data_IF_966584606722
#
_entry.id   IF_966584606722
#
_cell.length_a   1.000
_cell.length_b   1.000
_cell.length_c   1.000
_cell.angle_alpha   90.00
_cell.angle_beta   90.00
_cell.angle_gamma   90.00
#
_symmetry.space_group_name_H-M   'P 1'
#
loop_
_entity.id
_entity.type
_entity.pdbx_description
1 polymer ?
#
# COMPACT_ATOMS: atom_id res chain seq x y z
N UNK A 1 6.48 -29.05 -1.61
CA UNK A 1 6.28 -27.52 -0.79
C UNK A 1 5.19 -27.38 0.18
N UNK A 2 4.50 -26.38 1.63
CA UNK A 2 3.64 -26.68 2.21
C UNK A 2 2.42 -26.03 1.12
N UNK A 3 1.28 -26.32 1.67
CA UNK A 3 0.08 -25.56 1.14
C UNK A 3 -0.38 -24.98 1.40
N UNK A 4 -1.55 -23.78 0.97
CA UNK A 4 -1.47 -22.49 1.09
C UNK A 4 -2.58 -22.52 2.89
N UNK A 5 -3.35 -23.08 3.20
CA UNK A 5 -3.04 -23.07 4.50
C UNK A 5 -2.35 -23.28 5.22
N UNK A 6 -0.81 -23.83 5.21
CA UNK A 6 0.28 -23.87 6.46
C UNK A 6 0.79 -22.70 5.50
N UNK A 7 0.74 -21.88 4.97
CA UNK A 7 1.33 -20.98 4.26
C UNK A 7 0.31 -19.39 5.29
N UNK A 8 -0.56 -19.07 4.88
CA UNK A 8 -1.66 -18.68 5.78
C UNK A 8 -1.96 -18.41 7.33
N UNK A 9 -1.53 -20.00 8.18
CA UNK A 9 -1.30 -20.15 9.44
C UNK A 9 -0.09 -19.53 9.37
N UNK A 10 0.58 -20.05 9.08
CA UNK A 10 2.35 -19.25 9.80
C UNK A 10 2.30 -17.99 8.95
N UNK A 11 2.31 -17.05 8.34
CA UNK A 11 1.72 -15.84 8.04
C UNK A 11 0.96 -15.19 8.82
N UNK A 12 0.04 -16.17 9.08
CA UNK A 12 -0.60 -14.61 10.47
C UNK A 12 0.41 -14.92 11.87
N UNK A 13 0.51 -15.73 12.27
CA UNK A 13 1.81 -16.08 13.51
C UNK A 13 2.97 -15.24 12.91
N UNK A 14 3.10 -15.43 11.70
CA UNK A 14 4.50 -14.04 11.45
C UNK A 14 4.10 -12.72 11.13
N UNK A 15 2.98 -12.61 10.99
CA UNK A 15 2.26 -10.89 11.07
C UNK A 15 1.83 -10.56 12.69
N UNK A 16 1.78 -11.42 12.93
CA UNK A 16 1.90 -11.07 14.44
C UNK A 16 2.52 -10.58 15.17
N UNK A 17 4.22 -11.43 15.37
CA UNK A 17 5.34 -11.20 15.23
C UNK A 17 5.48 -10.04 15.23
N UNK A 18 5.85 -9.83 13.84
CA UNK A 18 6.37 -8.40 13.14
C UNK A 18 5.83 -7.26 13.36
N UNK A 19 3.99 -7.52 13.52
CA UNK A 19 3.53 -6.49 13.91
C UNK A 19 3.61 -5.77 15.52
N UNK A 20 4.05 -6.79 16.43
CA UNK A 20 4.15 -6.34 18.13
C UNK A 20 5.82 -5.74 17.82
N UNK A 21 7.17 -6.58 16.80
CA UNK A 21 8.21 -5.64 17.10
C UNK A 21 8.25 -4.09 16.57
N UNK A 22 7.62 -4.22 15.25
CA UNK A 22 7.52 -2.78 14.58
C UNK A 22 6.26 -1.91 15.57
N UNK A 23 5.92 -2.39 16.07
CA UNK A 23 4.80 -1.39 16.87
C UNK A 23 5.92 -0.83 17.82
N UNK A 24 6.54 -1.97 18.65
CA UNK A 24 6.99 -1.49 19.88
C UNK A 24 8.23 -0.87 19.69
N UNK A 25 8.91 -0.99 18.49
CA UNK A 25 10.55 -0.64 17.67
C UNK A 25 9.69 0.93 17.34
N UNK A 26 8.90 1.11 17.27
CA UNK A 26 8.32 2.69 16.79
C UNK A 26 7.95 3.55 17.76
N UNK A 27 6.99 2.90 18.71
CA UNK A 27 6.70 3.54 20.17
C UNK A 27 8.42 3.70 21.00
N UNK A 28 9.15 2.80 20.80
CA UNK A 28 10.26 3.38 21.48
C UNK A 28 10.62 4.51 20.83
N UNK A 29 10.99 4.50 19.67
CA UNK A 29 11.87 5.70 19.19
C UNK A 29 10.86 6.81 19.11
N UNK A 30 9.70 7.09 19.07
CA UNK A 30 9.32 8.09 18.69
C UNK A 30 7.59 8.94 19.91
N UNK A 31 7.89 7.70 20.98
CA UNK A 31 6.56 7.83 21.51
C UNK A 31 5.14 7.85 21.55
N UNK A 32 4.97 7.60 20.27
CA UNK A 32 3.50 7.70 19.87
C UNK A 32 2.99 6.32 19.62
N UNK A 33 1.80 6.54 20.40
CA UNK A 33 0.86 5.17 20.55
C UNK A 33 -0.02 5.02 19.17
N UNK A 34 -0.33 6.23 18.81
CA UNK A 34 -0.84 6.43 17.52
C UNK A 34 -0.21 5.69 16.41
N UNK A 35 1.03 6.47 15.97
CA UNK A 35 1.93 5.71 15.12
C UNK A 35 2.39 4.40 15.21
N UNK A 36 2.81 3.68 16.37
CA UNK A 36 2.97 2.84 16.74
C UNK A 36 1.71 1.36 16.03
N UNK A 37 0.44 1.78 16.70
CA UNK A 37 -0.40 0.94 16.42
C UNK A 37 -1.12 1.02 15.06
N UNK A 38 -0.37 2.33 14.21
CA UNK A 38 -1.34 2.18 12.92
C UNK A 38 -0.01 1.28 11.82
N UNK A 39 1.43 1.92 12.59
CA UNK A 39 2.23 1.09 11.90
C UNK A 39 2.45 -0.40 12.03
N UNK A 40 2.16 -1.15 13.69
CA UNK A 40 1.75 -2.05 13.45
C UNK A 40 1.17 -3.57 13.03
N UNK A 41 -0.45 -2.23 12.91
CA UNK A 41 -1.56 -2.74 11.73
C UNK A 41 -0.52 -3.00 10.21
N UNK A 42 -0.23 -1.88 10.08
CA UNK A 42 0.26 -1.95 8.34
C UNK A 42 0.90 -3.12 8.45
N UNK A 43 1.96 -3.27 9.18
CA UNK A 43 3.31 -4.45 9.89
C UNK A 43 2.62 -5.80 9.32
N UNK A 44 1.56 -5.68 10.36
CA UNK A 44 0.70 -7.06 10.20
C UNK A 44 0.22 -7.38 9.02
N UNK A 45 -0.60 -6.51 8.16
CA UNK A 45 -0.90 -6.65 7.15
C UNK A 45 0.16 -7.28 5.83
N UNK A 46 0.89 -6.24 5.74
CA UNK A 46 1.97 -6.27 4.62
C UNK A 46 3.07 -7.51 4.72
N UNK A 47 3.22 -8.41 6.12
CA UNK A 47 3.93 -9.29 6.20
C UNK A 47 2.74 -10.67 5.99
N UNK A 48 1.53 -10.17 6.01
CA UNK A 48 0.61 -11.83 5.90
C UNK A 48 0.50 -11.42 4.60
N UNK A 49 0.43 -10.57 3.63
CA UNK A 49 0.69 -10.29 2.33
C UNK A 49 1.74 -11.10 1.67
N UNK A 50 2.91 -10.30 1.95
CA UNK A 50 4.13 -11.29 1.70
C UNK A 50 4.35 -12.74 1.73
N UNK A 51 3.71 -13.10 2.97
CA UNK A 51 3.49 -14.70 3.64
C UNK A 51 2.43 -15.50 2.15
N UNK A 52 1.74 -15.04 1.48
CA UNK A 52 0.81 -15.91 0.33
C UNK A 52 1.51 -15.26 -1.01
N UNK A 53 2.07 -14.31 -0.83
CA UNK A 53 2.36 -13.58 -2.48
C UNK A 53 3.52 -15.11 -3.80
N UNK A 54 3.83 -15.75 -2.66
CA UNK A 54 4.42 -16.65 -3.55
C UNK A 54 3.22 -17.36 -4.69
N UNK A 55 2.15 -17.65 -3.96
CA UNK A 55 0.46 -18.80 -4.12
C UNK A 55 0.26 -17.48 -5.27
N UNK A 56 0.38 -16.40 -5.56
CA UNK A 56 -0.66 -15.64 -6.56
C UNK A 56 0.05 -15.98 -7.80
N UNK A 57 1.00 -16.75 -8.10
CA UNK A 57 1.23 -16.78 -9.52
C UNK A 57 0.51 -17.75 -10.26
N UNK A 58 -0.61 -18.62 -9.86
CA UNK A 58 -1.38 -19.76 -10.29
C UNK A 58 -2.59 -18.95 -10.73
N UNK A 59 -2.94 -19.04 -11.77
CA UNK A 59 -3.70 -17.81 -12.96
C UNK A 59 -5.59 -18.78 -12.47
N UNK A 60 -6.01 -18.00 -12.26
CA UNK A 60 -7.59 -18.16 -11.61
C UNK A 60 -7.79 -19.72 -10.27
N UNK A 61 -6.72 -19.16 -9.64
CA UNK A 61 -6.26 -19.75 -7.92
C UNK A 61 -7.31 -18.67 -6.94
N UNK A 62 -7.48 -19.50 -5.51
CA UNK A 62 -8.37 -19.16 -4.88
C UNK A 62 -7.67 -17.67 -4.50
N UNK A 63 -6.25 -18.20 -4.01
CA UNK A 63 -5.42 -17.10 -3.23
C UNK A 63 -5.30 -15.93 -3.94
N UNK A 64 -5.01 -16.09 -5.66
CA UNK A 64 -5.08 -14.78 -6.17
C UNK A 64 -6.38 -13.57 -6.06
N UNK A 65 -7.76 -14.39 -6.24
CA UNK A 65 -8.45 -13.80 -6.17
C UNK A 65 -8.71 -12.85 -5.01
N UNK A 66 -8.20 -13.65 -3.83
CA UNK A 66 -8.52 -12.68 -2.63
C UNK A 66 -7.34 -11.63 -2.16
N UNK A 67 -6.19 -12.34 -2.94
CA UNK A 67 -5.03 -11.28 -2.85
C UNK A 67 -5.46 -9.73 -3.62
N UNK A 68 -6.15 -10.13 -5.39
CA UNK A 68 -6.35 -8.68 -5.87
C UNK A 68 -7.12 -8.21 -5.07
N UNK A 69 -8.30 -8.85 -4.86
CA UNK A 69 -9.30 -8.10 -3.69
C UNK A 69 -8.54 -7.00 -2.37
N UNK A 70 -7.69 -7.84 -1.96
CA UNK A 70 -6.87 -7.30 -0.83
C UNK A 70 -6.22 -6.05 -1.41
N UNK A 71 -5.55 -6.02 -2.23
CA UNK A 71 -4.76 -5.41 -3.13
C UNK A 71 -5.37 -3.57 -3.28
N UNK A 72 -6.75 -4.23 -3.73
CA UNK A 72 -7.84 -3.02 -4.55
C UNK A 72 -8.35 -2.36 -3.42
N UNK A 73 -8.09 -3.14 -2.18
CA UNK A 73 -8.56 -2.62 -0.87
C UNK A 73 -8.03 -1.49 -0.11
N UNK A 74 -6.48 -1.78 -0.29
CA UNK A 74 -5.39 -0.87 -0.19
C UNK A 74 -4.84 -0.03 -0.96
N UNK A 75 -5.37 -0.14 -2.41
CA UNK A 75 -4.94 0.73 -3.40
C UNK A 75 -5.94 1.55 -3.43
N UNK A 76 -6.99 1.72 -2.86
CA UNK A 76 -7.93 2.55 -2.39
C UNK A 76 -7.77 3.72 -1.44
N UNK A 77 -7.36 2.59 -0.16
CA UNK A 77 -7.11 3.47 1.06
C UNK A 77 -6.01 4.26 1.17
N UNK A 78 -4.67 3.95 0.14
CA UNK A 78 -3.67 4.75 -0.16
C UNK A 78 -4.15 6.06 -1.18
N UNK A 79 -4.42 5.92 -1.93
CA UNK A 79 -5.49 6.98 -2.50
C UNK A 79 -6.30 7.89 -2.31
N UNK A 80 -7.19 7.73 -0.83
CA UNK A 80 -7.99 8.48 0.23
C UNK A 80 -6.99 8.56 1.16
N UNK A 81 -6.02 8.06 1.95
CA UNK A 81 -4.64 8.81 2.80
C UNK A 81 -3.75 9.47 1.93
N UNK A 82 -3.44 9.39 0.87
CA UNK A 82 -2.89 10.40 0.37
C UNK A 82 -3.45 11.80 -0.09
N UNK A 83 -4.67 11.51 -0.28
CA UNK A 83 -5.80 13.04 -0.87
C UNK A 83 -6.31 13.48 0.54
N UNK A 84 -5.76 12.72 1.23
CA UNK A 84 -6.64 13.71 2.89
C UNK A 84 -5.04 14.08 3.66
N UNK A 85 -3.97 13.83 3.27
CA UNK A 85 -2.50 14.36 3.59
C UNK A 85 -2.35 15.63 2.82
N UNK A 86 -2.95 15.43 1.20
CA UNK A 86 -2.19 16.15 0.52
C UNK A 86 -3.67 17.08 0.29
N UNK A 87 -4.84 17.48 1.22
CA UNK A 87 -5.62 17.99 1.10
C UNK A 87 -5.86 19.73 0.72
N UNK A 88 -4.79 20.42 1.36
CA UNK A 88 -4.58 21.47 1.11
C UNK A 88 -4.60 21.59 -0.60
N UNK A 89 -3.32 20.87 -0.92
CA UNK A 89 -2.41 21.06 -2.26
C UNK A 89 -3.67 20.24 -3.54
N UNK A 90 -4.13 18.77 -3.06
CA UNK A 90 -5.32 18.67 -4.22
C UNK A 90 -6.73 19.70 -4.11
N UNK A 91 -7.34 20.72 -3.57
CA UNK A 91 -8.26 21.53 -3.80
C UNK A 91 -7.63 22.68 -4.43
N UNK A 92 -6.41 22.89 -4.09
CA UNK A 92 -5.49 23.87 -4.76
C UNK A 92 -5.33 24.18 -6.21
N UNK A 93 -5.15 22.82 -6.73
CA UNK A 93 -5.28 21.98 -7.78
C UNK A 93 -6.35 22.13 -8.72
N UNK A 94 -7.24 21.44 -7.97
CA UNK A 94 -8.84 21.69 -8.51
C UNK A 94 -9.33 22.91 -8.62
N UNK A 95 -9.01 23.93 -8.00
CA UNK A 95 -8.95 25.27 -8.05
C UNK A 95 -8.66 25.67 -9.24
N UNK A 96 -7.60 25.50 -9.45
CA UNK A 96 -6.85 26.03 -10.64
C UNK A 96 -7.22 25.23 -12.17
N UNK A 97 -7.59 24.25 -11.64
CA UNK A 97 -8.29 23.32 -13.12
C UNK A 97 -9.33 24.44 -13.65
N UNK A 98 -10.00 24.70 -12.44
CA UNK A 98 -11.72 25.08 -12.23
C UNK A 98 -11.89 26.54 -13.22
N UNK A 99 -10.29 27.11 -12.82
CA UNK A 99 -10.12 28.48 -13.56
C UNK A 99 -10.33 28.74 -15.13
N UNK A 100 -9.24 27.71 -15.61
CA UNK A 100 -8.79 27.18 -16.62
C UNK A 100 -9.41 26.78 -17.70
N UNK A 101 -10.51 25.91 -17.14
CA UNK A 101 -11.35 25.02 -17.66
C UNK A 101 -12.46 25.46 -17.93
N UNK A 102 -13.35 26.60 -16.75
CA UNK A 102 -14.79 26.56 -17.23
C UNK A 102 -14.75 27.92 -16.91
N UNK A 103 -13.68 28.96 -17.23
CA UNK A 103 -14.02 30.22 -17.46
C UNK A 103 -14.47 31.27 -16.31
N UNK A 104 -13.76 31.04 -14.90
CA UNK A 104 -13.66 31.61 -13.91
C UNK A 104 -14.56 30.42 -12.59
N UNK A 105 -15.07 29.27 -13.10
CA UNK A 105 -15.28 28.29 -11.79
C UNK A 105 -15.73 27.20 -11.84
N UNK A 106 -15.61 26.41 -11.40
CA UNK A 106 -16.19 24.75 -10.99
C UNK A 106 -17.76 24.91 -11.15
N UNK A 107 -18.15 24.25 -11.71
CA UNK A 107 -19.77 23.94 -11.37
C UNK A 107 -20.03 23.68 -10.26
N UNK A 108 -19.63 23.38 -9.18
CA UNK A 108 -19.65 22.69 -8.29
C UNK A 108 -18.50 23.15 -7.28
N UNK A 109 -18.79 23.37 -6.16
CA UNK A 109 -17.73 23.71 -4.75
C UNK A 109 -16.48 23.05 -4.84
N UNK A 110 -15.18 23.21 -4.83
CA UNK A 110 -13.59 22.55 -4.85
C UNK A 110 -14.11 21.64 -4.08
N UNK A 111 -14.13 21.19 -3.00
CA UNK A 111 -14.05 20.08 -2.26
C UNK A 111 -14.93 19.26 -2.40
N UNK A 112 -16.23 19.18 -3.26
CA UNK A 112 -16.88 18.62 -3.76
C UNK A 112 -16.21 17.81 -5.24
N UNK A 113 -15.35 18.54 -5.59
CA UNK A 113 -15.26 18.10 -6.58
C UNK A 113 -13.55 17.73 -7.28
N UNK A 114 -12.78 17.51 -5.56
CA UNK A 114 -11.68 17.18 -4.67
C UNK A 114 -11.84 16.05 -4.94
N UNK A 115 -13.28 15.66 -3.84
CA UNK A 115 -13.61 14.58 -3.45
C UNK A 115 -13.92 13.16 -4.51
N UNK A 116 -14.69 14.56 -5.63
CA UNK A 116 -15.18 13.26 -7.05
C UNK A 116 -13.71 12.68 -7.41
N UNK A 117 -12.58 13.91 -7.35
CA UNK A 117 -11.79 13.37 -8.44
C UNK A 117 -10.61 12.25 -7.69
N UNK A 118 -11.22 12.20 -6.39
CA UNK A 118 -10.16 11.58 -5.10
C UNK A 118 -10.81 10.18 -5.02
N UNK A 119 -12.34 9.82 -5.41
CA UNK A 119 -13.02 8.82 -5.75
C UNK A 119 -12.96 8.02 -7.21
N UNK A 120 -12.81 9.12 -7.99
CA UNK A 120 -12.32 8.80 -9.69
C UNK A 120 -10.89 7.95 -9.57
N UNK A 121 -10.05 8.71 -8.61
CA UNK A 121 -8.55 8.11 -8.83
C UNK A 121 -8.73 6.93 -8.19
N UNK A 122 -9.35 6.83 -7.32
CA UNK A 122 -9.45 5.13 -6.33
C UNK A 122 -9.66 4.05 -7.17
N UNK A 123 -11.18 4.45 -7.47
CA UNK A 123 -12.06 3.26 -8.83
C UNK A 123 -10.80 3.00 -10.10
N UNK A 124 -10.34 4.21 -10.68
CA UNK A 124 -9.36 3.91 -11.58
C UNK A 124 -8.00 2.61 -10.81
N UNK A 125 -7.47 3.31 -10.10
CA UNK A 125 -5.99 3.11 -9.54
C UNK A 125 -6.83 1.19 -9.55
N UNK A 126 -7.77 1.01 -8.24
CA UNK A 126 -8.19 -0.03 -8.00
C UNK A 126 -8.30 -1.27 -9.31
N UNK A 127 -9.09 -0.65 -10.15
CA UNK A 127 -9.45 -1.48 -11.47
C UNK A 127 -7.84 -2.02 -12.27
N UNK A 128 -7.07 -1.01 -12.10
CA UNK A 128 -5.33 -1.47 -12.15
C UNK A 128 -4.70 -2.71 -11.80
N UNK A 129 -5.15 -2.67 -10.63
CA UNK A 129 -4.32 -3.73 -9.74
C UNK A 129 -4.27 -5.37 -10.69
N UNK A 130 -5.57 -5.85 -11.18
CA UNK A 130 -5.60 -7.25 -11.42
C UNK A 130 -4.44 -6.96 -12.87
N UNK A 131 -4.59 -6.20 -14.22
CA UNK A 131 -3.99 -6.17 -14.73
C UNK A 131 -2.38 -5.94 -14.93
N UNK A 132 -2.03 -5.37 -13.35
CA UNK A 132 -0.39 -5.07 -13.17
C UNK A 132 0.11 -6.39 -12.87
N UNK A 133 -1.07 -6.75 -11.47
CA UNK A 133 -0.71 -8.25 -11.08
C UNK A 133 -0.52 -9.34 -12.73
N UNK A 134 -1.30 -9.45 -13.25
CA UNK A 134 -1.14 -10.07 -14.28
C UNK A 134 -0.08 -10.06 -15.28
N UNK A 135 0.52 -8.33 -15.60
CA UNK A 135 1.89 -8.06 -16.08
C UNK A 135 2.94 -8.76 -15.18
N UNK A 136 2.98 -8.65 -14.09
CA UNK A 136 4.07 -9.02 -13.59
C UNK A 136 3.85 -10.47 -12.98
N UNK A 137 3.10 -11.23 -12.87
CA UNK A 137 3.16 -12.78 -12.81
C UNK A 137 3.30 -13.44 -14.07
N UNK A 138 2.68 -13.02 -15.28
CA UNK A 138 2.10 -13.32 -16.43
C UNK A 138 3.40 -14.67 -16.69
N UNK A 139 4.72 -13.26 -16.88
CA UNK A 139 5.49 -13.60 -18.12
C UNK A 139 6.83 -14.84 -16.76
N UNK A 140 6.66 -14.53 -15.02
CA UNK A 140 7.59 -14.55 -14.16
C UNK A 140 7.23 -15.71 -13.08
N UNK A 141 7.14 -16.77 -13.04
CA UNK A 141 6.88 -17.75 -12.15
C UNK A 141 7.57 -18.02 -10.54
N UNK A 142 8.84 -17.23 -11.69
CA UNK A 142 10.06 -17.41 -10.67
C UNK A 142 10.39 -15.91 -9.82
N UNK A 143 9.53 -15.30 -10.24
CA UNK A 143 9.91 -13.60 -9.83
C UNK A 143 9.25 -13.56 -8.23
N UNK A 144 7.97 -13.92 -7.42
CA UNK A 144 7.67 -14.43 -6.42
C UNK A 144 8.22 -14.63 -5.41
N UNK A 145 8.83 -16.16 -6.17
CA UNK A 145 9.92 -16.52 -5.17
C UNK A 145 11.29 -16.03 -5.10
N UNK A 146 11.95 -15.16 -5.56
CA UNK A 146 13.47 -14.70 -5.85
C UNK A 146 13.32 -13.64 -4.69
N UNK A 147 14.56 -14.23 -4.10
CA UNK A 147 14.56 -13.25 -3.48
C UNK A 147 15.13 -12.01 -3.40
N UNK A 148 16.36 -11.73 -4.60
CA UNK A 148 17.13 -10.74 -5.18
C UNK A 148 15.93 -9.60 -5.56
N UNK A 149 14.47 -10.53 -6.34
CA UNK A 149 13.50 -9.37 -6.89
C UNK A 149 12.71 -9.16 -6.22
N UNK A 150 12.37 -9.44 -4.75
CA UNK A 150 11.45 -9.03 -3.57
C UNK A 150 12.41 -8.06 -3.08
N UNK A 151 13.61 -8.16 -2.91
CA UNK A 151 14.66 -6.92 -2.25
C UNK A 151 14.18 -5.56 -3.19
N UNK A 152 14.70 -5.70 -4.31
CA UNK A 152 14.71 -5.14 -5.39
C UNK A 152 13.10 -4.14 -5.26
N UNK A 153 11.97 -5.03 -5.34
CA UNK A 153 10.91 -4.43 -5.19
C UNK A 153 10.36 -3.81 -4.12
N UNK A 154 10.49 -4.13 -3.12
CA UNK A 154 10.36 -3.78 -1.74
C UNK A 154 11.40 -2.16 -1.16
N UNK A 155 12.72 -2.62 -1.91
CA UNK A 155 13.51 -1.37 -1.51
C UNK A 155 13.56 0.09 -2.55
N UNK A 156 12.61 -0.10 -3.59
CA UNK A 156 12.50 0.68 -4.55
C UNK A 156 11.24 1.43 -4.36
N UNK A 157 9.81 0.02 -3.47
CA UNK A 157 8.51 0.85 -3.24
C UNK A 157 9.03 1.89 -2.12
N UNK A 158 9.96 1.09 -0.85
CA UNK A 158 10.01 1.73 0.18
C UNK A 158 10.94 3.33 0.05
N UNK A 159 12.17 3.46 -1.22
CA UNK A 159 12.56 4.61 -1.58
C UNK A 159 11.59 5.71 -2.21
N UNK A 160 10.13 5.06 -2.76
CA UNK A 160 9.26 5.77 -3.57
C UNK A 160 8.34 6.79 -2.69
N UNK A 161 8.19 5.68 -1.75
CA UNK A 161 7.50 6.10 -0.12
C UNK A 161 8.27 7.35 0.13
N UNK A 162 9.61 7.07 0.66
CA UNK A 162 10.20 8.20 1.24
C UNK A 162 10.21 9.46 0.80
N UNK A 163 10.52 9.60 -0.61
CA UNK A 163 10.48 10.46 -1.28
C UNK A 163 8.97 11.37 -1.49
N UNK A 164 8.08 10.39 -1.52
CA UNK A 164 6.56 10.92 -1.66
C UNK A 164 6.11 11.50 -0.31
N UNK A 165 6.77 11.10 0.49
CA UNK A 165 6.45 11.48 2.02
C UNK A 165 7.11 12.37 2.30
N UNK A 166 8.04 12.90 1.46
CA UNK A 166 8.74 14.08 2.33
C UNK A 166 8.96 15.47 2.89
N UNK A 167 7.50 15.79 2.95
CA UNK A 167 7.03 17.07 3.40
C UNK A 167 6.41 15.96 5.09
N UNK A 168 6.29 15.23 5.34
CA UNK A 168 6.08 14.62 6.19
C UNK A 168 7.14 14.60 7.64
N UNK A 169 6.63 14.70 8.90
CA UNK A 169 7.64 14.64 10.11
C UNK A 169 8.61 13.04 9.93
N UNK A 170 9.64 13.10 10.48
CA UNK A 170 10.68 12.10 9.94
C UNK A 170 10.32 10.61 10.43
N UNK A 171 9.07 10.62 12.09
CA UNK A 171 8.76 9.53 12.44
C UNK A 171 7.47 8.88 11.41
N UNK A 172 6.87 10.05 10.77
CA UNK A 172 5.74 9.14 9.89
C UNK A 172 6.25 8.50 8.64
N UNK A 173 7.52 9.11 8.01
CA UNK A 173 8.34 8.52 7.05
C UNK A 173 9.30 7.32 7.10
N UNK A 174 9.71 7.08 8.36
CA UNK A 174 10.15 5.71 8.90
C UNK A 174 8.93 4.89 8.78
N UNK A 175 7.86 5.14 9.66
CA UNK A 175 6.80 4.10 9.75
C UNK A 175 6.64 3.51 8.46
N UNK A 176 6.46 4.29 7.76
CA UNK A 176 5.70 4.09 6.27
C UNK A 176 6.74 3.42 5.62
N UNK A 177 7.98 3.46 5.85
CA UNK A 177 9.30 2.78 5.19
C UNK A 177 9.08 1.13 5.54
N UNK A 178 9.04 1.66 7.18
CA UNK A 178 9.20 0.08 8.24
C UNK A 178 8.03 -0.69 7.47
N UNK A 179 7.10 0.12 7.39
CA UNK A 179 5.44 -1.07 7.19
C UNK A 179 5.82 -1.94 5.71
N UNK A 180 6.31 -0.95 4.68
CA UNK A 180 6.86 -1.38 3.40
C UNK A 180 7.93 -2.74 3.38
N UNK A 181 8.88 -2.92 4.23
CA UNK A 181 9.96 -3.31 4.32
C UNK A 181 9.01 -4.72 5.39
N UNK A 182 8.79 -4.85 5.52
CA UNK A 182 8.15 -6.23 6.41
C UNK A 182 7.43 -6.68 5.51
N UNK A 183 7.24 -6.55 4.01
CA UNK A 183 6.40 -7.58 3.43
C UNK A 183 7.12 -8.14 3.04
N UNK A 184 8.85 -8.05 2.85
CA UNK A 184 9.91 -8.75 2.46
C UNK A 184 10.11 -9.73 3.59
N UNK A 185 9.48 -9.59 5.02
CA UNK A 185 10.09 -10.47 6.02
C UNK A 185 8.95 -11.23 5.48
N UNK A 186 7.53 -11.46 5.03
CA UNK A 186 6.68 -12.68 5.01
C UNK A 186 6.79 -13.24 3.69
N UNK A 187 7.42 -12.41 2.57
CA UNK A 187 8.27 -13.01 1.45
C UNK A 187 9.22 -13.95 1.04
N UNK A 188 10.08 -14.21 2.38
CA UNK A 188 10.95 -15.50 2.81
C UNK A 188 10.41 -16.52 3.48
#
# INVERSE_FOLDING_TARGET
MPNYPTHSRWGRVGAAVVALAIGATLYALFESAALAGAAALGAAASTFVGSIYPDIDHHNSIPRRKATQAFRALVVLGVVSLAAIGWGELLAAVEAAGDEWFDGGLPVSPPVAAGGVTVLLAAVASELVEPVIALATGQHRGWTHSVPVNVALTATVGAAIWVLTATLPTARRVAAVAVVATFLIGAL
#
